data_IF_097825687613
#
_entry.id   IF_097825687613
#
_cell.length_a   1.000
_cell.length_b   1.000
_cell.length_c   1.000
_cell.angle_alpha   90.00
_cell.angle_beta   90.00
_cell.angle_gamma   90.00
#
_symmetry.space_group_name_H-M   'P 1'
#
loop_
_entity.id
_entity.type
_entity.pdbx_description
1 polymer ?
#
# COMPACT_ATOMS: atom_id res chain seq x y z
N UNK A 1 -19.73 13.50 -27.49
CA UNK A 1 -20.24 15.23 -26.53
C UNK A 1 -21.35 14.45 -26.31
N UNK A 2 -22.32 13.56 -25.50
CA UNK A 2 -23.38 13.02 -25.39
C UNK A 2 -24.84 14.02 -24.75
N UNK A 3 -24.21 15.05 -23.96
CA UNK A 3 -25.58 16.32 -23.12
C UNK A 3 -24.20 17.15 -22.47
N UNK A 4 -24.16 18.14 -23.45
CA UNK A 4 -23.82 19.85 -23.12
C UNK A 4 -24.57 19.80 -21.96
N UNK A 5 -24.03 20.73 -21.45
CA UNK A 5 -24.58 21.07 -19.92
C UNK A 5 -24.11 22.46 -19.34
N UNK A 6 -24.73 23.73 -18.58
CA UNK A 6 -24.05 24.62 -18.11
C UNK A 6 -23.38 24.34 -16.62
N UNK A 7 -23.92 22.92 -15.75
CA UNK A 7 -23.61 22.66 -14.84
C UNK A 7 -22.01 22.26 -14.67
N UNK A 8 -21.99 21.64 -15.49
CA UNK A 8 -19.93 21.43 -16.33
C UNK A 8 -19.49 22.17 -15.77
N UNK A 9 -19.63 23.64 -15.93
CA UNK A 9 -19.05 24.79 -15.59
C UNK A 9 -19.17 25.56 -14.83
N UNK A 10 -21.09 25.38 -13.96
CA UNK A 10 -20.91 26.00 -12.22
C UNK A 10 -21.41 25.18 -11.10
N UNK A 11 -21.45 23.46 -11.22
CA UNK A 11 -21.45 22.64 -10.86
C UNK A 11 -21.38 21.75 -10.38
N UNK A 12 -19.98 21.93 -11.24
CA UNK A 12 -18.74 20.78 -10.80
C UNK A 12 -17.69 20.99 -9.14
N UNK A 13 -17.88 22.39 -8.64
CA UNK A 13 -18.10 22.09 -7.30
C UNK A 13 -18.98 22.20 -5.86
N UNK A 14 -19.78 22.15 -6.57
CA UNK A 14 -20.59 22.10 -5.43
C UNK A 14 -20.54 20.27 -4.90
N UNK A 15 -19.64 20.18 -3.57
CA UNK A 15 -19.22 19.12 -3.06
C UNK A 15 -20.52 19.09 -1.84
N UNK A 16 -21.77 18.04 -2.09
CA UNK A 16 -22.67 17.32 -1.33
C UNK A 16 -21.57 17.16 0.27
N UNK A 17 -22.40 17.72 1.18
CA UNK A 17 -21.93 17.80 2.45
C UNK A 17 -22.40 16.24 3.12
N UNK A 18 -21.05 15.84 2.67
CA UNK A 18 -21.24 14.01 3.45
C UNK A 18 -21.24 14.29 4.76
N UNK A 19 -21.74 13.78 6.12
CA UNK A 19 -21.17 13.82 7.43
C UNK A 19 -20.33 12.30 7.56
N UNK A 20 -19.77 13.20 8.88
CA UNK A 20 -18.93 12.01 9.34
C UNK A 20 -19.33 10.97 9.45
N UNK A 21 -20.72 10.65 10.06
CA UNK A 21 -21.08 9.56 10.14
C UNK A 21 -21.67 8.66 8.77
N UNK A 22 -21.72 9.09 7.90
CA UNK A 22 -22.25 8.80 6.45
C UNK A 22 -20.59 8.14 5.87
N UNK A 23 -19.68 8.68 5.69
CA UNK A 23 -18.51 8.49 5.55
C UNK A 23 -17.71 7.12 6.38
N UNK A 24 -17.92 7.04 7.90
CA UNK A 24 -17.74 6.09 8.68
C UNK A 24 -18.38 5.08 8.64
N UNK A 25 -20.01 4.94 8.29
CA UNK A 25 -20.83 4.40 7.94
C UNK A 25 -20.70 3.11 6.71
N UNK A 26 -20.23 4.34 5.36
CA UNK A 26 -19.68 3.61 4.02
C UNK A 26 -18.30 2.94 4.03
N UNK A 27 -17.29 3.74 4.60
CA UNK A 27 -15.96 2.98 5.04
C UNK A 27 -16.37 1.25 5.64
N UNK A 28 -17.33 1.19 6.58
CA UNK A 28 -17.82 0.20 7.76
C UNK A 28 -18.49 -1.03 6.66
N UNK A 29 -19.18 -0.34 5.71
CA UNK A 29 -20.19 -1.44 4.71
C UNK A 29 -19.32 -2.03 3.49
N UNK A 30 -17.92 -1.13 3.51
CA UNK A 30 -16.61 -2.02 2.54
C UNK A 30 -16.18 -3.00 2.81
N UNK A 31 -16.02 -3.34 3.91
CA UNK A 31 -14.64 -4.61 4.27
C UNK A 31 -13.69 -4.16 4.52
N UNK A 32 -13.12 -3.20 3.85
CA UNK A 32 -11.66 -2.34 3.54
C UNK A 32 -11.17 -2.01 4.89
N UNK A 33 -9.99 -2.29 4.82
CA UNK A 33 -9.33 -1.34 5.86
C UNK A 33 -8.99 -0.02 5.46
N UNK A 34 -9.20 1.45 5.93
CA UNK A 34 -8.75 2.77 5.68
C UNK A 34 -7.44 2.76 6.66
N UNK A 35 -6.67 3.52 6.40
CA UNK A 35 -5.29 3.68 7.07
C UNK A 35 -4.83 5.04 6.74
N UNK A 36 -4.58 6.01 6.63
CA UNK A 36 -3.77 7.43 6.62
C UNK A 36 -2.79 7.52 7.15
N UNK A 37 -1.53 8.13 6.38
CA UNK A 37 -0.29 8.20 7.04
C UNK A 37 -0.08 9.99 6.90
N UNK A 38 -0.39 10.92 8.16
CA UNK A 38 -0.77 11.93 7.99
C UNK A 38 0.81 12.32 8.89
N UNK A 39 1.10 13.33 8.23
CA UNK A 39 2.42 14.25 9.01
C UNK A 39 2.08 15.84 8.76
N UNK A 40 3.22 16.69 9.61
CA UNK A 40 3.22 17.98 9.27
C UNK A 40 4.70 18.27 8.93
N UNK A 41 4.73 19.68 8.70
CA UNK A 41 5.81 19.97 7.74
C UNK A 41 5.81 21.40 7.79
N UNK A 42 6.61 22.13 7.71
CA UNK A 42 6.93 23.88 7.46
C UNK A 42 6.59 23.56 5.62
N UNK A 43 6.20 25.12 5.43
CA UNK A 43 5.45 24.61 4.01
C UNK A 43 6.35 24.84 3.27
N UNK A 44 5.85 23.70 1.81
CA UNK A 44 6.25 23.47 0.69
C UNK A 44 5.46 23.81 -0.44
N UNK A 45 5.94 24.52 -1.50
CA UNK A 45 5.94 24.44 -2.72
C UNK A 45 4.75 23.43 -3.29
N UNK A 46 3.70 23.90 -3.54
CA UNK A 46 2.76 22.61 -3.92
C UNK A 46 3.28 22.13 -4.96
N UNK A 47 3.57 22.56 -6.06
CA UNK A 47 4.09 21.87 -7.36
C UNK A 47 5.36 20.71 -7.19
N UNK A 48 6.35 21.04 -6.23
CA UNK A 48 6.89 20.09 -5.36
C UNK A 48 6.95 19.27 -4.25
N UNK A 49 5.24 19.71 -3.70
CA UNK A 49 5.36 18.32 -2.22
C UNK A 49 3.86 17.56 -3.31
N UNK A 50 3.18 18.08 -4.15
CA UNK A 50 2.50 16.86 -5.06
C UNK A 50 3.39 15.83 -5.57
N UNK A 51 4.50 15.88 -6.68
CA UNK A 51 5.00 14.48 -6.93
C UNK A 51 5.67 13.71 -5.92
N UNK A 52 6.36 14.46 -4.89
CA UNK A 52 6.88 14.17 -3.73
C UNK A 52 5.62 12.86 -3.22
N UNK A 53 4.64 13.57 -2.64
CA UNK A 53 3.47 12.50 -2.63
C UNK A 53 2.75 11.55 -2.98
N UNK A 54 3.10 11.87 -4.56
CA UNK A 54 2.60 10.88 -5.44
C UNK A 54 3.70 9.49 -5.62
N UNK A 55 5.08 10.23 -5.66
CA UNK A 55 6.08 9.12 -5.92
C UNK A 55 6.17 8.39 -4.31
N UNK A 56 5.86 8.77 -3.31
CA UNK A 56 5.94 8.22 -1.79
C UNK A 56 4.57 6.97 -1.97
N UNK A 57 3.82 7.85 -1.95
CA UNK A 57 2.09 6.27 -2.47
C UNK A 57 2.64 5.23 -3.21
N UNK A 58 3.12 5.72 -4.70
CA UNK A 58 3.32 4.71 -5.11
C UNK A 58 4.65 3.56 -5.23
N UNK A 59 5.21 4.33 -3.82
CA UNK A 59 6.27 3.80 -3.52
C UNK A 59 6.29 2.89 -2.30
N UNK A 60 5.20 2.91 -1.85
CA UNK A 60 4.72 2.23 -0.60
C UNK A 60 3.74 1.15 -1.00
N UNK A 61 2.84 1.58 -1.88
CA UNK A 61 2.20 0.37 -2.57
C UNK A 61 3.06 -0.57 -3.02
N UNK A 62 3.64 -0.48 -4.13
CA UNK A 62 4.90 -1.05 -4.70
C UNK A 62 5.53 -2.26 -3.70
N UNK A 63 5.70 -1.36 -2.45
CA UNK A 63 6.03 -2.45 -1.34
C UNK A 63 5.58 -3.18 -0.63
N UNK A 64 4.29 -2.59 -0.05
CA UNK A 64 3.61 -3.33 0.62
C UNK A 64 2.77 -4.42 -0.23
N UNK A 65 2.98 -4.91 -1.62
CA UNK A 65 2.31 -5.74 -2.30
C UNK A 65 3.39 -6.68 -2.41
N UNK A 66 5.04 -6.60 -2.26
CA UNK A 66 5.89 -7.66 -2.32
C UNK A 66 5.43 -8.25 -0.80
N UNK A 67 4.84 -7.71 0.04
CA UNK A 67 4.65 -8.57 1.32
C UNK A 67 3.14 -9.12 1.44
N UNK A 68 2.54 -9.36 -0.07
CA UNK A 68 0.98 -9.60 -0.27
C UNK A 68 -0.26 -8.72 0.17
N UNK A 69 0.21 -7.78 1.07
CA UNK A 69 -1.24 -6.98 1.10
C UNK A 69 -1.28 -6.05 -0.21
N UNK A 70 -2.85 -5.72 -0.79
CA UNK A 70 -3.38 -5.18 -1.69
C UNK A 70 -4.27 -3.83 -1.04
N UNK A 71 -3.89 -3.00 -2.19
CA UNK A 71 -4.35 -1.55 -2.02
C UNK A 71 -5.34 -1.58 -3.27
N UNK A 72 -6.70 -1.48 -2.47
CA UNK A 72 -8.01 -1.19 -3.09
C UNK A 72 -8.20 0.62 -3.86
N UNK A 73 -7.54 1.07 -3.30
CA UNK A 73 -7.62 2.62 -3.84
C UNK A 73 -6.47 3.34 -2.67
N UNK A 74 -5.86 4.61 -3.31
CA UNK A 74 -4.84 5.25 -2.27
C UNK A 74 -5.27 6.91 -3.27
N UNK A 75 -4.74 8.15 -1.65
CA UNK A 75 -4.84 9.15 -2.59
C UNK A 75 -4.28 10.24 -1.63
N UNK A 76 -3.35 11.05 -1.92
CA UNK A 76 -2.83 11.71 -0.97
C UNK A 76 -3.60 13.51 -1.47
N UNK A 77 -3.53 13.74 0.47
CA UNK A 77 -4.34 15.00 0.48
C UNK A 77 -3.51 16.23 1.11
N UNK A 78 -3.49 17.34 0.60
CA UNK A 78 -2.67 18.60 1.64
C UNK A 78 -3.75 19.49 1.91
N UNK A 79 -3.64 19.79 3.04
CA UNK A 79 -4.17 21.06 3.50
C UNK A 79 -4.23 22.40 2.74
N UNK A 80 -5.31 23.34 2.93
CA UNK A 80 -5.24 24.92 2.12
C UNK A 80 -3.64 25.49 2.12
N UNK A 81 -3.39 25.25 3.51
CA UNK A 81 -2.18 26.20 4.35
C UNK A 81 -1.06 25.71 3.36
N UNK A 82 -0.51 24.20 2.78
CA UNK A 82 0.33 23.59 2.71
C UNK A 82 1.65 22.91 3.69
N UNK A 83 0.90 22.48 5.07
CA UNK A 83 1.64 22.38 5.79
C UNK A 83 1.54 20.92 7.02
N UNK A 84 0.18 20.77 6.68
CA UNK A 84 -0.68 19.01 7.13
C UNK A 84 -0.40 18.36 5.57
N UNK A 85 -0.44 17.22 5.83
CA UNK A 85 -0.62 16.13 4.52
C UNK A 85 -0.78 14.87 4.79
N UNK A 86 -1.66 13.70 4.36
CA UNK A 86 -1.85 12.70 4.42
C UNK A 86 -2.33 12.01 3.56
N UNK A 87 -1.19 10.35 3.24
CA UNK A 87 -1.85 9.91 2.19
C UNK A 87 -2.79 8.58 2.86
N UNK A 88 -3.66 8.55 1.78
CA UNK A 88 -4.98 7.61 2.32
C UNK A 88 -4.62 6.44 1.64
N UNK A 89 -4.63 4.90 2.18
CA UNK A 89 -4.90 3.66 1.74
C UNK A 89 -6.14 3.24 2.15
N UNK A 90 -6.92 2.74 1.06
CA UNK A 90 -8.00 1.73 0.85
C UNK A 90 -6.93 0.48 0.93
N UNK A 91 -7.29 -0.60 1.78
CA UNK A 91 -6.85 -1.84 1.61
C UNK A 91 -7.78 -2.78 1.37
N UNK A 92 -8.01 -3.66 0.79
CA UNK A 92 -8.83 -5.07 0.12
C UNK A 92 -7.94 -6.31 1.06
N UNK A 93 -6.65 -6.57 1.04
CA UNK A 93 -5.97 -7.30 1.96
C UNK A 93 -5.02 -7.05 3.02
N UNK A 94 -5.49 -6.65 4.28
CA UNK A 94 -4.96 -5.64 5.16
C UNK A 94 -4.15 -6.90 6.35
N UNK A 95 -4.91 -7.84 6.75
CA UNK A 95 -4.75 -8.96 7.61
C UNK A 95 -4.17 -10.51 6.88
N UNK A 96 -3.18 -10.80 6.48
CA UNK A 96 -2.77 -12.26 6.19
C UNK A 96 -2.58 -13.84 7.33
N UNK A 97 -2.69 -14.76 7.10
CA UNK A 97 -2.27 -15.62 8.03
C UNK A 97 -0.86 -15.37 8.55
N UNK A 98 -0.55 -15.88 9.76
CA UNK A 98 1.00 -15.94 9.82
C UNK A 98 1.92 -16.72 9.26
N UNK A 99 1.73 -17.74 8.29
CA UNK A 99 2.36 -18.51 7.44
C UNK A 99 2.31 -18.71 5.97
N UNK A 100 3.06 -17.94 4.88
CA UNK A 100 3.23 -18.25 3.73
C UNK A 100 4.09 -19.52 3.55
N UNK A 101 3.47 -19.83 2.04
CA UNK A 101 4.39 -20.88 1.19
C UNK A 101 5.27 -20.08 -0.06
N UNK A 102 6.42 -20.65 0.35
CA UNK A 102 7.64 -19.68 -0.57
C UNK A 102 7.59 -21.10 -1.36
N UNK A 103 7.18 -20.56 -2.98
CA UNK A 103 7.87 -21.50 -4.00
C UNK A 103 9.55 -21.17 -4.03
N UNK A 104 9.86 -22.35 -4.03
CA UNK A 104 11.11 -22.91 -4.81
C UNK A 104 11.46 -23.02 -6.13
N UNK A 105 12.53 -23.31 -6.32
CA UNK A 105 13.15 -23.77 -7.42
C UNK A 105 12.53 -25.19 -8.19
N UNK A 106 12.07 -25.53 -9.56
CA UNK A 106 11.82 -26.06 -10.19
C UNK A 106 12.34 -27.73 -10.17
N UNK A 107 12.02 -28.89 -9.86
CA UNK A 107 12.94 -29.81 -10.16
C UNK A 107 13.58 -30.50 -10.85
N UNK A 108 13.80 -30.15 -12.61
CA UNK A 108 14.44 -29.91 -13.26
C UNK A 108 15.76 -28.77 -13.60
N UNK A 109 15.81 -27.71 -12.38
CA UNK A 109 17.02 -26.99 -12.10
C UNK A 109 17.77 -27.36 -11.52
N UNK A 110 19.16 -27.56 -12.12
CA UNK A 110 20.39 -27.71 -11.66
C UNK A 110 20.55 -28.06 -10.18
N UNK A 111 20.84 -29.06 -9.26
CA UNK A 111 20.95 -29.96 -8.27
C UNK A 111 21.23 -28.46 -7.10
N UNK A 112 22.32 -27.83 -7.20
CA UNK A 112 23.12 -26.90 -6.85
C UNK A 112 21.55 -25.92 -6.21
N UNK A 113 20.81 -25.37 -7.28
CA UNK A 113 19.97 -24.36 -6.57
C UNK A 113 18.50 -24.76 -5.95
N UNK A 114 18.21 -26.53 -6.08
CA UNK A 114 17.25 -26.87 -5.69
C UNK A 114 18.00 -26.89 -3.85
N UNK A 115 19.52 -27.79 -3.39
CA UNK A 115 20.08 -27.69 -2.52
C UNK A 115 19.58 -26.21 -1.58
N UNK A 116 20.23 -25.47 -2.29
CA UNK A 116 20.21 -24.18 -1.68
C UNK A 116 18.61 -23.93 -0.51
N UNK A 117 17.72 -24.03 -1.81
CA UNK A 117 16.30 -23.75 -1.51
C UNK A 117 16.28 -25.09 -0.23
N UNK A 118 16.36 -25.96 0.07
CA UNK A 118 15.98 -27.06 0.89
C UNK A 118 17.29 -27.07 1.85
N UNK A 119 18.33 -25.99 2.21
CA UNK A 119 18.96 -25.59 2.98
C UNK A 119 18.53 -24.50 3.98
N UNK A 120 17.95 -23.11 3.12
CA UNK A 120 17.32 -22.27 3.61
C UNK A 120 16.02 -22.77 4.27
N UNK A 121 15.43 -23.75 3.92
CA UNK A 121 14.28 -24.04 4.51
C UNK A 121 13.89 -25.83 4.60
N UNK A 122 13.92 -25.75 5.88
CA UNK A 122 14.45 -27.33 6.26
C UNK A 122 12.75 -27.81 6.12
N UNK A 123 12.07 -27.34 6.04
CA UNK A 123 10.72 -28.06 5.67
C UNK A 123 10.05 -28.20 4.18
N UNK A 124 10.84 -28.08 3.65
CA UNK A 124 10.85 -28.04 1.75
C UNK A 124 10.25 -29.13 1.69
N UNK A 125 9.42 -29.24 0.93
CA UNK A 125 8.60 -30.29 -0.20
C UNK A 125 8.14 -29.84 -1.10
N UNK A 126 7.99 -31.26 -2.05
CA UNK A 126 7.59 -31.08 -3.63
C UNK A 126 5.97 -30.89 -3.28
N UNK A 127 6.14 -29.41 -4.31
CA UNK A 127 4.32 -29.31 -4.77
C UNK A 127 3.99 -29.26 -6.03
N UNK A 128 4.05 -29.98 -6.27
CA UNK A 128 3.52 -30.60 -7.89
C UNK A 128 4.99 -30.94 -8.54
N UNK A 129 5.49 -29.87 -9.50
CA UNK A 129 6.76 -30.02 -10.37
C UNK A 129 8.29 -29.20 -9.58
N UNK A 130 7.61 -28.41 -8.28
CA UNK A 130 9.13 -27.43 -7.85
C UNK A 130 8.27 -27.94 -6.07
N UNK A 131 9.28 -27.23 -5.77
CA UNK A 131 9.95 -27.36 -3.90
C UNK A 131 8.60 -25.88 -3.73
N UNK A 132 8.66 -26.54 -2.54
CA UNK A 132 7.49 -25.52 -1.91
C UNK A 132 8.20 -25.65 -0.30
N UNK A 133 8.20 -24.47 0.72
CA UNK A 133 8.10 -24.52 2.04
C UNK A 133 7.44 -23.24 2.63
N UNK A 134 7.11 -24.04 3.76
CA UNK A 134 5.95 -22.69 4.55
C UNK A 134 6.80 -21.94 5.64
N UNK A 135 6.75 -20.43 5.18
CA UNK A 135 7.93 -20.02 6.60
C UNK A 135 6.61 -19.10 7.15
N UNK A 136 7.09 -18.61 8.41
CA UNK A 136 6.20 -17.48 8.94
C UNK A 136 6.43 -16.19 8.31
N UNK A 137 5.28 -15.07 8.19
CA UNK A 137 5.38 -13.98 7.43
C UNK A 137 6.34 -12.88 8.37
N UNK A 138 6.96 -11.86 7.31
CA UNK A 138 7.47 -11.16 8.24
C UNK A 138 6.57 -9.77 9.37
N UNK A 139 4.90 -9.47 8.39
CA UNK A 139 4.00 -8.97 8.71
C UNK A 139 2.43 -9.74 8.56
N UNK A 140 1.97 -9.90 9.68
CA UNK A 140 0.53 -10.27 9.50
C UNK A 140 -0.39 -9.15 9.70
N UNK A 141 -0.04 -7.99 9.68
CA UNK A 141 -1.33 -6.98 9.75
C UNK A 141 -0.28 -5.71 8.75
N UNK A 142 -1.17 -5.27 7.98
CA UNK A 142 -0.84 -3.85 6.79
C UNK A 142 0.11 -2.86 8.02
N UNK A 143 -0.79 -3.16 8.95
CA UNK A 143 -0.16 -1.77 10.01
C UNK A 143 1.31 -1.59 10.20
N UNK A 144 1.52 -3.03 10.63
CA UNK A 144 2.83 -3.44 10.82
C UNK A 144 4.23 -3.13 10.05
N UNK A 145 3.98 -3.27 8.80
CA UNK A 145 4.28 -3.87 7.31
C UNK A 145 4.36 -1.74 7.14
N UNK A 146 3.68 -1.25 7.19
CA UNK A 146 3.79 0.33 6.84
C UNK A 146 4.47 0.99 7.99
N UNK A 147 4.33 0.82 9.11
CA UNK A 147 5.31 1.10 10.05
C UNK A 147 6.85 0.90 9.89
N UNK A 148 6.85 -0.62 9.50
CA UNK A 148 8.58 -0.80 9.45
C UNK A 148 9.11 0.01 8.01
N UNK A 149 8.21 -0.21 6.98
CA UNK A 149 8.55 0.26 5.62
C UNK A 149 8.73 2.04 5.91
N UNK A 150 7.57 3.30 6.59
CA UNK A 150 8.48 4.34 7.11
C UNK A 150 9.51 4.52 7.81
N UNK A 151 9.71 3.68 8.69
CA UNK A 151 10.89 3.63 9.41
C UNK A 151 12.36 3.43 8.04
N UNK A 152 12.22 2.49 7.48
CA UNK A 152 13.36 2.13 6.41
C UNK A 152 13.57 3.91 5.64
N UNK A 153 12.34 4.49 5.58
CA UNK A 153 12.64 5.85 4.50
C UNK A 153 13.25 5.40 3.49
N UNK A 154 12.85 4.22 2.78
CA UNK A 154 13.73 3.99 1.27
C UNK A 154 12.49 4.53 0.23
N UNK A 155 13.37 5.36 -0.76
CA UNK A 155 12.24 5.80 -2.08
C UNK A 155 11.43 6.64 -1.86
N UNK A 156 11.49 7.73 -0.80
CA UNK A 156 10.46 8.66 -0.43
C UNK A 156 10.61 9.86 -0.77
N UNK A 157 10.15 10.82 -0.97
CA UNK A 157 10.34 12.25 -1.54
C UNK A 157 11.52 12.60 -0.73
N UNK A 158 12.50 13.69 -0.86
CA UNK A 158 13.44 14.53 -0.01
C UNK A 158 12.92 14.94 1.02
N UNK A 159 12.20 15.45 0.95
CA UNK A 159 10.83 16.29 2.13
C UNK A 159 10.27 15.04 3.37
N UNK A 160 10.32 14.39 2.45
CA UNK A 160 9.36 13.28 3.43
C UNK A 160 10.47 12.52 4.60
N UNK A 161 11.57 12.98 4.62
CA UNK A 161 12.33 12.53 5.49
C UNK A 161 13.04 12.91 6.70
N UNK A 162 12.66 14.47 6.73
CA UNK A 162 12.66 15.58 7.94
C UNK A 162 11.46 16.00 8.49
#
# INVERSE_FOLDING_TARGET
>A
MLSPSIDFFFRAGKKEKITTEEVMRTMKERGTKFIAVCYEHPYININNLYPQLEKTRKTLIKQMEKFKFKVMNSKSYVNSACVKTAIIFEFEIFELPDIEIVNGPPIDTPLIYQETFINIHKNAKLGGWRWVAARKRKFKMVSDCLKFLLAEKHGFGKEFIN
#
